data_IF_913478261758
#
_entry.id   IF_913478261758
#
_cell.length_a   1.000
_cell.length_b   1.000
_cell.length_c   1.000
_cell.angle_alpha   90.00
_cell.angle_beta   90.00
_cell.angle_gamma   90.00
#
_symmetry.space_group_name_H-M   'P 1'
#
loop_
_entity.id
_entity.type
_entity.pdbx_description
1 polymer ?
#
# COMPACT_ATOMS: atom_id res chain seq x y z
N UNK A 1 -4.18 -2.77 1.78
CA UNK A 1 -5.14 -2.43 2.64
C UNK A 1 -4.77 -0.57 2.59
N UNK A 2 -5.95 0.14 2.07
CA UNK A 2 -5.80 1.59 2.20
C UNK A 2 -5.71 2.29 3.73
N UNK A 3 -4.22 2.64 4.29
CA UNK A 3 -3.96 3.48 4.90
C UNK A 3 -3.32 4.83 5.13
N UNK A 4 -3.73 5.54 3.85
CA UNK A 4 -2.59 6.76 3.34
C UNK A 4 -4.19 7.19 2.39
N UNK A 5 -4.00 8.44 2.09
CA UNK A 5 -4.71 9.68 1.34
C UNK A 5 -6.08 9.14 1.73
N UNK A 6 -6.80 8.87 0.22
CA UNK A 6 -8.33 8.78 0.83
C UNK A 6 -8.98 8.26 1.73
N UNK A 7 -8.21 7.38 2.29
CA UNK A 7 -8.89 6.50 3.44
C UNK A 7 -8.67 6.37 4.44
N UNK A 8 -8.00 8.20 5.06
CA UNK A 8 -7.98 8.85 6.14
C UNK A 8 -8.39 10.09 5.55
N UNK A 9 -9.08 11.12 7.36
CA UNK A 9 -9.37 12.28 6.88
C UNK A 9 -8.44 13.05 6.51
N UNK A 10 -9.42 14.48 5.42
CA UNK A 10 -7.35 15.21 5.34
C UNK A 10 -7.13 15.88 6.34
N UNK A 11 -7.46 16.10 7.28
CA UNK A 11 -6.91 16.28 8.41
C UNK A 11 -5.88 15.15 9.50
N UNK A 12 -5.98 14.10 9.25
CA UNK A 12 -5.73 12.99 10.10
C UNK A 12 -5.13 12.34 9.04
N UNK A 13 -3.39 11.96 9.82
CA UNK A 13 -2.49 11.09 9.12
C UNK A 13 -2.92 10.33 10.41
N UNK A 14 -2.74 8.66 10.12
CA UNK A 14 -2.86 7.88 11.03
C UNK A 14 -1.44 7.48 11.43
N UNK A 15 -0.91 7.35 12.64
CA UNK A 15 -0.03 7.03 13.27
C UNK A 15 0.24 5.67 12.60
N UNK A 16 1.92 5.01 12.88
CA UNK A 16 2.27 3.65 12.71
C UNK A 16 1.35 2.66 13.43
N UNK A 17 1.51 3.56 15.00
CA UNK A 17 0.99 2.70 16.17
C UNK A 17 -0.88 2.36 16.23
N UNK A 18 -1.83 3.52 15.12
CA UNK A 18 -3.21 3.28 14.61
C UNK A 18 -3.05 2.33 13.81
N UNK A 19 -2.28 2.37 12.51
CA UNK A 19 -1.79 1.36 11.31
C UNK A 19 -2.14 0.12 11.82
N UNK A 20 -0.95 -0.38 12.32
CA UNK A 20 -0.57 -1.28 12.84
C UNK A 20 -1.54 -1.91 14.16
N UNK A 21 -2.71 -1.24 14.92
CA UNK A 21 -3.81 -1.69 15.50
C UNK A 21 -5.02 -2.04 14.63
N UNK A 22 -5.04 -1.57 13.55
CA UNK A 22 -5.84 -1.88 12.35
C UNK A 22 -5.82 -3.10 11.75
N UNK A 23 -4.60 -3.46 11.30
CA UNK A 23 -3.88 -4.73 11.12
C UNK A 23 -3.97 -5.83 11.81
N UNK A 24 -3.83 -5.24 13.23
CA UNK A 24 -3.41 -6.51 14.19
C UNK A 24 -5.37 -7.29 14.59
N UNK A 25 -5.89 -5.55 14.36
CA UNK A 25 -7.40 -6.18 14.42
C UNK A 25 -7.97 -6.97 13.54
N UNK A 26 -7.39 -6.71 12.19
CA UNK A 26 -7.57 -7.59 10.85
C UNK A 26 -7.16 -9.20 11.02
N UNK A 27 -6.08 -9.41 11.70
CA UNK A 27 -5.74 -10.49 11.77
C UNK A 27 -6.56 -11.30 12.98
N UNK A 28 -6.97 -10.70 13.80
CA UNK A 28 -7.78 -11.21 14.89
C UNK A 28 -8.77 -12.17 14.96
N UNK A 29 -9.14 -11.05 13.38
CA UNK A 29 -10.31 -11.45 12.90
C UNK A 29 -10.09 -12.62 11.77
N UNK A 30 -9.34 -12.85 11.78
CA UNK A 30 -8.69 -14.20 10.40
C UNK A 30 -8.96 -13.46 9.68
N UNK A 31 -8.97 -12.34 9.02
CA UNK A 31 -8.67 -11.61 7.77
C UNK A 31 -6.90 -11.89 7.29
N UNK A 32 -6.26 -12.36 6.39
CA UNK A 32 -5.47 -12.78 5.80
C UNK A 32 -4.48 -12.45 4.34
N UNK A 33 -5.79 -11.78 4.20
CA UNK A 33 -5.35 -10.77 2.62
C UNK A 33 -5.42 -9.85 2.75
N UNK A 34 -4.45 -8.67 2.11
CA UNK A 34 -3.90 -7.35 2.17
C UNK A 34 -4.14 -6.76 0.73
N UNK A 35 -5.01 -6.00 0.10
CA UNK A 35 -5.02 -5.85 -0.94
C UNK A 35 -4.50 -4.24 -0.95
N UNK A 36 -3.46 -3.76 -1.53
CA UNK A 36 -3.06 -2.28 -1.78
C UNK A 36 -2.50 -2.36 -3.11
N UNK A 37 -2.19 -0.26 -3.44
CA UNK A 37 -1.59 -0.03 -4.73
C UNK A 37 -0.39 0.87 -4.25
N UNK A 38 0.43 1.22 -5.65
CA UNK A 38 1.54 1.91 -5.61
C UNK A 38 0.83 3.16 -5.24
N UNK A 39 -0.03 3.55 -5.93
CA UNK A 39 -1.00 4.84 -6.00
C UNK A 39 -1.68 5.83 -4.62
N UNK A 40 -1.80 4.60 -3.59
CA UNK A 40 -2.64 4.94 -2.76
C UNK A 40 -1.49 5.99 -1.49
N UNK A 41 -1.77 6.76 -0.78
CA UNK A 41 -1.02 7.76 -0.20
C UNK A 41 -0.46 9.26 -1.30
N UNK A 42 -0.65 8.76 -2.54
CA UNK A 42 0.92 8.00 -3.95
C UNK A 42 1.99 7.61 -2.67
N UNK A 43 2.71 6.50 -3.24
CA UNK A 43 4.33 6.09 -3.07
C UNK A 43 4.19 5.47 -1.65
N UNK A 44 3.03 5.84 -0.72
CA UNK A 44 3.87 5.53 0.68
C UNK A 44 2.55 4.49 1.36
N UNK A 45 1.64 4.21 0.74
CA UNK A 45 0.94 3.17 1.62
C UNK A 45 1.45 2.27 1.41
N UNK A 46 2.17 1.72 0.67
CA UNK A 46 2.65 -0.04 0.80
C UNK A 46 3.63 0.15 1.62
N UNK A 47 4.64 0.98 2.21
CA UNK A 47 5.75 1.23 3.37
C UNK A 47 5.14 1.33 4.66
N UNK A 48 3.64 2.11 4.69
CA UNK A 48 2.77 1.97 6.09
C UNK A 48 2.13 0.78 6.40
N UNK A 49 1.87 -0.16 5.18
CA UNK A 49 1.47 -1.45 5.61
C UNK A 49 2.85 -2.56 5.81
N UNK A 50 3.65 -2.44 5.17
CA UNK A 50 4.58 -2.60 5.49
C UNK A 50 5.69 -2.64 7.14
N UNK A 51 6.00 -1.84 7.31
CA UNK A 51 5.95 -1.42 8.94
C UNK A 51 4.55 -1.78 9.32
N UNK A 52 3.69 -2.18 9.58
CA UNK A 52 2.30 -2.45 10.28
C UNK A 52 2.32 -4.45 10.09
N UNK A 53 2.98 -4.84 9.15
CA UNK A 53 3.50 -6.26 9.04
C UNK A 53 4.36 -6.77 9.44
N UNK A 54 5.43 -5.64 10.19
CA UNK A 54 6.70 -6.38 10.07
C UNK A 54 6.77 -7.49 11.36
N UNK A 55 7.24 -8.70 11.45
CA UNK A 55 7.50 -9.72 12.04
C UNK A 55 6.50 -10.82 11.57
N UNK A 56 5.76 -10.46 11.01
CA UNK A 56 3.80 -10.73 10.58
C UNK A 56 4.05 -11.27 8.88
N UNK A 57 4.59 -10.80 8.32
CA UNK A 57 4.87 -10.78 6.76
C UNK A 57 4.03 -12.20 6.36
N UNK A 58 4.24 -13.26 6.65
CA UNK A 58 4.09 -14.74 6.68
C UNK A 58 2.42 -15.31 6.52
N UNK A 59 1.75 -14.39 7.80
CA UNK A 59 0.56 -14.63 7.78
C UNK A 59 -0.35 -13.73 6.80
N UNK A 60 0.53 -13.29 6.21
CA UNK A 60 -0.75 -12.60 5.01
C UNK A 60 0.13 -13.12 3.42
N UNK A 61 -1.33 -13.00 2.64
CA UNK A 61 -1.17 -12.84 1.14
C UNK A 61 -1.45 -11.69 0.63
N UNK A 62 -0.76 -11.26 0.08
CA UNK A 62 -0.27 -9.38 -0.26
C UNK A 62 -0.74 -9.43 -2.06
N UNK A 63 -1.88 -8.82 -2.46
CA UNK A 63 -1.97 -8.02 -3.23
C UNK A 63 -1.63 -6.55 -3.45
N UNK A 64 -0.72 -6.23 -4.41
CA UNK A 64 -0.77 -4.42 -4.82
C UNK A 64 -0.96 -4.17 -6.42
N UNK A 65 -1.24 -3.32 -6.81
CA UNK A 65 -1.31 -2.47 -7.79
C UNK A 65 -0.66 -1.77 -8.53
N UNK A 66 -0.12 -1.70 -9.57
CA UNK A 66 0.30 -0.61 -10.28
C UNK A 66 -0.07 -0.19 -11.85
N UNK A 67 0.34 0.68 -12.32
CA UNK A 67 -0.18 1.39 -14.03
C UNK A 67 -0.64 2.27 -13.87
N UNK A 68 -1.02 2.85 -12.72
CA UNK A 68 -1.79 4.74 -12.49
C UNK A 68 -1.11 5.43 -12.42
N UNK A 69 -0.52 6.38 -13.23
CA UNK A 69 0.74 7.19 -13.20
C UNK A 69 0.80 8.17 -13.22
N UNK A 70 1.11 9.22 -11.66
CA UNK A 70 0.48 10.62 -11.49
C UNK A 70 0.86 11.50 -12.42
N UNK A 71 0.41 12.47 -13.22
CA UNK A 71 0.64 13.93 -14.21
C UNK A 71 0.83 14.97 -13.35
N UNK A 72 2.00 16.15 -14.16
CA UNK A 72 1.51 17.40 -13.28
C UNK A 72 1.10 17.84 -13.27
N UNK A 73 -0.03 17.82 -13.90
CA UNK A 73 -1.18 18.43 -14.10
C UNK A 73 -2.37 17.98 -13.16
N UNK A 74 -2.10 16.98 -12.54
CA UNK A 74 -2.92 16.69 -11.32
C UNK A 74 -3.96 15.53 -11.18
N UNK A 75 -3.59 14.89 -12.63
CA UNK A 75 -4.60 13.87 -13.10
C UNK A 75 -3.69 12.93 -13.28
N UNK A 76 -4.18 11.27 -13.65
CA UNK A 76 -3.53 9.92 -13.41
C UNK A 76 -3.96 9.72 -15.28
N UNK A 77 -3.11 8.77 -15.71
CA UNK A 77 -2.51 8.43 -17.13
C UNK A 77 -2.18 7.10 -16.39
N UNK A 78 -2.66 6.09 -17.52
CA UNK A 78 -2.53 4.62 -17.64
C UNK A 78 -1.29 3.87 -18.34
N UNK A 79 0.07 3.51 -17.63
CA UNK A 79 1.17 3.37 -18.19
C UNK A 79 1.21 1.34 -18.03
N UNK A 80 0.49 0.93 -18.96
CA UNK A 80 0.75 -0.95 -19.00
C UNK A 80 2.35 -1.50 -19.76
N UNK A 81 3.26 -0.48 -19.67
CA UNK A 81 4.16 -0.70 -20.81
C UNK A 81 5.49 -1.76 -20.10
N UNK A 82 5.60 -2.49 -20.83
CA UNK A 82 6.24 -3.69 -20.27
C UNK A 82 7.84 -2.97 -19.47
N UNK A 83 8.37 -1.81 -19.55
CA UNK A 83 9.16 -1.17 -19.14
C UNK A 83 8.92 -0.53 -17.81
N UNK A 84 7.27 0.06 -17.80
CA UNK A 84 7.04 0.09 -16.35
C UNK A 84 6.37 -0.58 -15.62
N UNK A 85 5.87 -1.78 -16.19
CA UNK A 85 6.16 -2.91 -14.99
C UNK A 85 6.76 -3.13 -14.58
N UNK A 86 8.25 -3.70 -15.39
CA UNK A 86 9.41 -4.12 -14.48
C UNK A 86 9.78 -3.11 -13.10
N UNK A 87 9.54 -1.93 -13.32
CA UNK A 87 9.98 -0.75 -13.05
C UNK A 87 9.27 -0.65 -11.26
N UNK A 88 7.86 -0.98 -11.73
CA UNK A 88 6.62 -0.90 -10.65
C UNK A 88 6.73 -2.20 -9.57
N UNK A 89 7.09 -3.27 -10.27
CA UNK A 89 6.99 -4.55 -9.53
C UNK A 89 8.75 -4.66 -8.90
N UNK A 90 9.86 -4.17 -9.12
CA UNK A 90 10.59 -4.18 -8.16
C UNK A 90 10.30 -2.88 -7.11
N UNK A 91 9.92 -1.19 -7.39
CA UNK A 91 9.75 -0.87 -6.21
C UNK A 91 8.66 -1.07 -5.06
N UNK A 92 7.33 -2.19 -5.81
CA UNK A 92 6.40 -2.46 -4.67
C UNK A 92 7.13 -3.62 -3.68
N UNK A 93 8.28 -4.53 -4.44
CA UNK A 93 8.42 -5.65 -3.53
C UNK A 93 9.45 -5.07 -2.90
N UNK A 94 10.35 -4.20 -2.83
CA UNK A 94 11.05 -3.11 -2.01
C UNK A 94 10.71 -2.58 -0.65
N UNK A 95 8.95 -2.78 -0.96
CA UNK A 95 8.53 -2.20 0.71
C UNK A 95 8.15 -3.30 1.32
N UNK A 96 8.34 -4.69 0.95
CA UNK A 96 7.80 -6.04 1.81
C UNK A 96 8.71 -6.76 2.57
N UNK A 97 10.32 -6.13 2.70
CA UNK A 97 11.33 -6.86 2.78
C UNK A 97 11.69 -6.32 4.50
#
# INVERSE_FOLDING_TARGET
MGMTGSYLDKDHQASDEENRAVIDRALELGVTFLDTADIYGPFTNEEQVGRAIEGKRDQYTIATKFGNVPTKAGGTVVDGSRKHVREAVEACSSGWA
#
